data_IF_792711887440
#
_entry.id   IF_792711887440
#
_cell.length_a   1.000
_cell.length_b   1.000
_cell.length_c   1.000
_cell.angle_alpha   90.00
_cell.angle_beta   90.00
_cell.angle_gamma   90.00
#
_symmetry.space_group_name_H-M   'P 1'
#
loop_
_entity.id
_entity.type
_entity.pdbx_description
1 polymer ?
#
# COMPACT_ATOMS: atom_id res chain seq x y z
N UNK A 1 6.96 -9.32 11.73
CA UNK A 1 7.78 -8.54 11.18
C UNK A 1 7.88 -7.22 10.23
N UNK A 2 8.58 -5.65 10.54
CA UNK A 2 8.87 -4.79 9.99
C UNK A 2 7.94 -3.42 10.33
N UNK A 3 8.63 -2.41 10.19
CA UNK A 3 8.08 -1.19 11.31
C UNK A 3 7.16 -1.04 10.77
N UNK A 4 6.44 -0.53 9.58
CA UNK A 4 5.08 -0.45 9.77
C UNK A 4 4.08 -1.24 10.63
N UNK A 5 4.22 -2.83 10.02
CA UNK A 5 3.15 -3.77 10.52
C UNK A 5 3.17 -3.61 12.29
N UNK A 6 4.59 -3.47 13.10
CA UNK A 6 4.36 -3.41 14.47
C UNK A 6 4.24 -2.02 14.86
N UNK A 7 4.12 -0.71 14.17
CA UNK A 7 3.08 0.50 14.36
C UNK A 7 1.35 -0.11 14.20
N UNK A 8 1.03 -0.40 13.00
CA UNK A 8 -0.57 -1.01 12.59
C UNK A 8 -1.12 -1.78 14.02
N UNK A 9 -0.12 -2.85 14.00
CA UNK A 9 -1.10 -3.89 15.14
C UNK A 9 -0.76 -3.32 16.42
N UNK A 10 0.21 -2.58 17.22
CA UNK A 10 0.43 -1.49 17.97
C UNK A 10 -1.19 -0.52 17.78
N UNK A 11 -1.18 0.36 17.35
CA UNK A 11 -2.04 1.45 16.79
C UNK A 11 -3.79 0.46 16.81
N UNK A 12 -3.64 -0.27 15.85
CA UNK A 12 -4.99 -1.03 16.13
C UNK A 12 -5.59 -1.76 17.25
N UNK A 13 -4.35 -2.29 17.94
CA UNK A 13 -5.04 -2.56 19.48
C UNK A 13 -5.24 -1.65 20.73
N UNK A 14 -4.61 -0.20 20.36
CA UNK A 14 -4.90 0.33 20.99
C UNK A 14 -6.38 1.18 20.86
N UNK A 15 -6.77 1.58 19.68
CA UNK A 15 -8.32 1.60 18.83
C UNK A 15 -9.22 0.39 18.96
N UNK A 16 -8.62 -0.77 19.47
CA UNK A 16 -9.41 -1.85 20.06
C UNK A 16 -9.93 -2.37 19.09
N UNK A 17 -10.04 -2.04 17.81
CA UNK A 17 -10.05 -2.95 16.37
C UNK A 17 -9.68 -4.09 16.40
N UNK A 18 -8.61 -4.38 16.81
CA UNK A 18 -7.78 -5.36 17.05
C UNK A 18 -7.84 -6.60 18.49
N UNK A 19 -8.58 -7.41 18.84
CA UNK A 19 -8.39 -8.01 19.70
C UNK A 19 -7.42 -9.34 19.63
N UNK A 20 -5.93 -9.00 20.51
CA UNK A 20 -5.49 -10.39 20.19
C UNK A 20 -4.52 -10.59 21.99
N UNK A 21 -4.36 -11.27 22.76
CA UNK A 21 -4.00 -12.00 23.59
C UNK A 21 -2.35 -11.62 23.66
N UNK A 22 -1.92 -10.55 24.75
CA UNK A 22 -0.76 -10.22 24.36
C UNK A 22 0.35 -11.54 24.53
N UNK A 23 -0.02 -12.82 24.95
CA UNK A 23 1.21 -14.05 25.09
C UNK A 23 0.49 -14.70 23.59
N UNK A 24 0.14 -14.08 22.66
CA UNK A 24 0.02 -14.64 21.27
C UNK A 24 1.13 -13.65 20.22
N UNK A 25 1.27 -12.77 20.92
CA UNK A 25 2.30 -11.60 19.95
C UNK A 25 3.93 -12.16 20.74
N UNK A 26 4.35 -12.56 19.58
CA UNK A 26 6.27 -13.07 20.22
C UNK A 26 7.34 -11.52 19.35
N UNK A 27 8.12 -11.76 20.71
CA UNK A 27 9.28 -10.41 19.57
C UNK A 27 9.93 -11.33 18.58
N UNK A 28 10.11 -10.98 17.11
CA UNK A 28 11.60 -11.60 16.70
C UNK A 28 12.69 -11.79 17.25
N UNK A 29 13.51 -11.59 18.72
CA UNK A 29 14.29 -11.63 19.17
C UNK A 29 13.99 -13.41 20.01
N UNK A 30 12.76 -13.94 19.98
CA UNK A 30 12.20 -14.68 20.78
C UNK A 30 11.84 -16.12 20.05
N UNK A 31 12.20 -15.84 18.42
CA UNK A 31 11.53 -16.47 17.32
C UNK A 31 12.43 -18.02 17.96
N UNK A 32 13.70 -18.22 17.73
CA UNK A 32 14.35 -19.58 18.26
C UNK A 32 13.87 -20.17 19.67
N UNK A 33 13.16 -19.83 20.28
CA UNK A 33 12.29 -20.74 21.73
C UNK A 33 11.42 -21.21 21.31
N UNK A 34 10.54 -21.33 20.09
CA UNK A 34 9.00 -21.94 19.32
C UNK A 34 9.80 -22.76 18.64
N UNK A 35 9.25 -23.98 18.20
CA UNK A 35 9.34 -24.74 17.22
C UNK A 35 8.30 -24.39 15.75
N UNK A 36 8.92 -24.81 15.12
CA UNK A 36 8.76 -23.82 13.53
C UNK A 36 7.14 -23.99 13.26
N UNK A 37 6.29 -25.00 13.70
CA UNK A 37 4.82 -25.18 13.86
C UNK A 37 4.24 -24.45 14.52
N UNK A 38 4.52 -23.58 15.71
CA UNK A 38 4.22 -22.96 16.48
C UNK A 38 4.33 -21.41 15.90
N UNK A 39 4.88 -20.97 15.33
CA UNK A 39 5.35 -19.64 14.30
C UNK A 39 4.55 -19.08 13.18
N UNK A 40 3.89 -18.36 13.28
CA UNK A 40 3.37 -16.97 12.16
C UNK A 40 3.86 -15.69 12.49
N UNK A 41 4.29 -15.72 11.18
CA UNK A 41 5.20 -14.64 10.91
C UNK A 41 4.11 -13.53 9.96
N UNK A 42 3.67 -12.74 10.40
CA UNK A 42 2.92 -11.55 9.92
C UNK A 42 3.93 -10.56 9.40
N UNK A 43 4.84 -10.18 8.21
CA UNK A 43 5.30 -9.71 7.43
C UNK A 43 4.63 -8.20 5.99
N UNK A 44 5.21 -7.76 6.39
CA UNK A 44 5.50 -6.33 5.65
C UNK A 44 6.54 -6.98 4.17
N UNK A 45 5.90 -6.29 2.80
CA UNK A 45 6.45 -6.53 1.94
C UNK A 45 6.09 -7.07 0.40
N UNK A 46 4.90 -7.42 0.58
CA UNK A 46 4.01 -8.22 -0.65
C UNK A 46 4.35 -7.50 -1.92
N UNK A 47 4.70 -6.25 -2.03
CA UNK A 47 4.94 -5.43 -3.03
C UNK A 47 6.44 -5.73 -4.17
N UNK A 48 7.31 -6.62 -3.13
CA UNK A 48 8.55 -7.12 -3.44
C UNK A 48 9.61 -5.59 -3.55
N UNK A 49 8.69 -4.69 -2.37
CA UNK A 49 10.35 -4.01 -2.30
C UNK A 49 11.20 -4.17 -1.66
N UNK A 50 12.50 -3.64 -2.28
CA UNK A 50 13.95 -3.71 -1.89
C UNK A 50 14.62 -4.10 -0.48
N UNK A 51 13.90 -3.25 0.05
CA UNK A 51 14.11 -3.18 1.90
C UNK A 51 13.19 -3.84 2.75
N UNK A 52 12.07 -4.27 2.09
CA UNK A 52 11.16 -5.45 2.98
C UNK A 52 11.66 -6.07 3.72
N UNK A 53 10.88 -6.68 4.78
CA UNK A 53 11.12 -7.98 5.78
C UNK A 53 11.04 -9.17 4.75
N UNK A 54 10.22 -8.79 4.07
CA UNK A 54 9.26 -10.56 3.22
C UNK A 54 11.29 -10.75 1.88
N UNK A 55 11.55 -9.53 1.14
CA UNK A 55 12.36 -9.77 0.54
C UNK A 55 14.06 -9.90 0.78
N UNK A 56 13.51 -8.96 2.03
CA UNK A 56 15.02 -9.69 3.04
C UNK A 56 14.99 -11.57 3.45
N UNK A 57 13.72 -11.89 4.03
CA UNK A 57 13.82 -13.44 4.13
C UNK A 57 14.04 -14.24 3.07
N UNK A 58 13.34 -13.95 1.79
CA UNK A 58 13.48 -14.00 0.67
C UNK A 58 15.26 -14.49 -0.03
N UNK A 59 15.79 -13.46 0.53
CA UNK A 59 17.08 -13.29 0.08
C UNK A 59 17.84 -14.00 0.86
N UNK A 60 17.73 -14.73 2.27
CA UNK A 60 18.21 -15.10 3.14
C UNK A 60 18.86 -13.83 4.34
N UNK A 61 18.94 -12.54 3.83
CA UNK A 61 19.41 -11.93 4.40
C UNK A 61 18.79 -11.12 5.82
N UNK A 62 17.82 -12.35 6.39
CA UNK A 62 17.13 -11.86 7.38
C UNK A 62 17.62 -12.45 8.43
N UNK A 63 18.46 -11.53 10.11
CA UNK A 63 18.78 -11.55 11.20
C UNK A 63 17.85 -12.87 12.33
N UNK A 64 16.60 -13.11 11.32
CA UNK A 64 15.62 -13.83 12.57
C UNK A 64 15.37 -14.63 11.99
N UNK A 65 15.10 -15.11 10.98
CA UNK A 65 14.63 -16.34 10.59
C UNK A 65 15.30 -16.57 9.17
N UNK A 66 15.56 -18.19 8.80
CA UNK A 66 15.83 -18.25 7.79
C UNK A 66 14.60 -19.45 6.65
N UNK A 67 14.42 -19.01 5.63
CA UNK A 67 13.10 -19.68 5.01
C UNK A 67 13.89 -20.89 4.86
N UNK A 68 13.28 -21.96 4.78
CA UNK A 68 13.68 -23.26 4.34
C UNK A 68 12.62 -24.44 3.42
N UNK A 69 12.63 -25.44 3.02
CA UNK A 69 11.80 -26.71 2.68
C UNK A 69 10.10 -26.86 3.19
N UNK A 70 10.31 -26.40 4.27
CA UNK A 70 9.24 -26.83 5.58
C UNK A 70 8.21 -25.61 5.51
N UNK A 71 8.78 -24.56 5.27
CA UNK A 71 8.04 -23.25 4.76
C UNK A 71 7.00 -23.03 3.96
N UNK A 72 5.94 -22.63 4.29
CA UNK A 72 4.91 -22.12 3.39
C UNK A 72 4.88 -20.41 3.84
N UNK A 73 4.89 -19.96 2.07
CA UNK A 73 4.85 -18.37 2.47
C UNK A 73 3.83 -17.82 1.63
N UNK A 74 2.73 -17.06 2.16
CA UNK A 74 1.41 -17.04 1.73
C UNK A 74 1.34 -15.25 1.02
N UNK A 75 1.26 -14.67 0.19
CA UNK A 75 1.01 -13.74 -0.29
C UNK A 75 -0.46 -13.47 -0.61
N UNK A 76 -0.95 -12.59 0.89
CA UNK A 76 -2.62 -11.91 0.50
C UNK A 76 -2.72 -10.81 0.26
N UNK A 77 -2.00 -10.52 -0.95
CA UNK A 77 -1.95 -9.26 -2.13
C UNK A 77 -2.02 -9.51 -3.10
N UNK A 78 -2.14 -9.09 -4.06
CA UNK A 78 -2.20 -8.95 -5.48
C UNK A 78 -1.03 -7.84 -5.53
N UNK A 79 -0.40 -7.91 -6.89
CA UNK A 79 0.84 -7.10 -7.51
C UNK A 79 0.17 -6.04 -7.92
N UNK A 80 0.38 -4.91 -7.67
CA UNK A 80 -0.08 -3.38 -8.26
C UNK A 80 0.66 -3.09 -9.21
N UNK A 81 -0.07 -2.81 -10.35
CA UNK A 81 0.72 -2.58 -12.25
C UNK A 81 1.75 -1.98 -11.72
N UNK A 82 2.82 -2.36 -12.28
CA UNK A 82 4.39 -2.34 -12.50
C UNK A 82 5.15 -2.31 -11.09
N UNK A 83 4.51 -3.66 -10.24
CA UNK A 83 5.80 -3.96 -9.04
C UNK A 83 5.76 -5.83 -10.02
N UNK A 84 5.06 -6.08 -10.72
CA UNK A 84 4.79 -7.47 -11.26
C UNK A 84 6.11 -7.79 -11.42
N UNK A 85 6.85 -7.20 -11.40
CA UNK A 85 8.90 -7.90 -11.49
C UNK A 85 9.40 -8.01 -10.95
N UNK A 86 8.66 -6.91 -9.43
CA UNK A 86 9.38 -7.00 -7.77
C UNK A 86 8.95 -7.99 -7.44
N UNK A 87 7.47 -8.53 -7.27
CA UNK A 87 6.87 -9.83 -6.55
C UNK A 87 7.51 -10.90 -6.92
N UNK A 88 7.18 -11.04 -8.40
CA UNK A 88 7.98 -12.59 -8.80
C UNK A 88 9.56 -12.83 -8.56
N UNK A 89 10.24 -11.60 -8.29
CA UNK A 89 11.93 -12.04 -7.62
C UNK A 89 11.76 -12.60 -6.88
N UNK A 90 10.87 -12.05 -6.05
CA UNK A 90 10.96 -12.14 -4.08
C UNK A 90 10.27 -13.81 -4.62
N UNK A 91 8.98 -14.26 -5.08
CA UNK A 91 8.61 -15.60 -5.03
C UNK A 91 9.51 -16.60 -5.79
N UNK A 92 10.49 -16.24 -7.07
CA UNK A 92 11.57 -17.03 -7.57
C UNK A 92 12.51 -17.28 -6.25
N UNK A 93 13.09 -16.40 -5.60
CA UNK A 93 13.88 -16.52 -4.56
C UNK A 93 13.62 -17.29 -3.21
N UNK A 94 12.07 -17.19 -3.14
CA UNK A 94 11.64 -18.29 -1.96
C UNK A 94 11.75 -19.26 -2.61
N UNK A 95 11.10 -19.80 -3.41
CA UNK A 95 11.22 -21.01 -4.84
C UNK A 95 12.52 -21.44 -4.49
N UNK A 96 13.90 -20.93 -4.66
CA UNK A 96 14.35 -21.43 -4.85
C UNK A 96 15.25 -22.14 -3.32
N UNK A 97 14.71 -21.35 -2.30
CA UNK A 97 15.29 -22.10 -1.55
C UNK A 97 14.33 -23.29 -0.40
N UNK A 98 13.80 -23.65 -1.51
CA UNK A 98 11.90 -24.36 -0.97
C UNK A 98 11.24 -24.43 -0.55
N UNK A 99 10.60 -23.57 -0.40
CA UNK A 99 9.80 -22.76 0.69
C UNK A 99 8.55 -22.89 -0.60
N UNK A 100 7.54 -23.53 0.14
CA UNK A 100 6.02 -23.76 -1.10
C UNK A 100 5.13 -22.21 -0.95
N UNK A 101 5.31 -21.50 -2.44
CA UNK A 101 4.52 -19.94 -2.35
C UNK A 101 3.43 -19.85 -2.34
N UNK A 102 2.21 -19.52 -1.48
CA UNK A 102 0.94 -19.63 -2.35
C UNK A 102 0.59 -18.00 -2.59
N UNK A 103 -0.17 -17.64 -3.25
CA UNK A 103 -0.15 -16.33 -4.27
C UNK A 103 -1.85 -16.55 -4.86
N UNK A 104 -2.17 -15.59 -5.25
CA UNK A 104 -3.51 -14.99 -5.62
C UNK A 104 -3.92 -15.59 -6.97
N UNK A 105 -2.89 -15.83 -7.68
CA UNK A 105 -2.91 -16.50 -8.80
C UNK A 105 -3.43 -17.85 -8.63
N UNK A 106 -2.88 -18.82 -7.49
CA UNK A 106 -3.28 -19.94 -7.18
C UNK A 106 -4.49 -20.10 -6.37
N UNK A 107 -4.80 -19.33 -5.21
CA UNK A 107 -6.03 -19.34 -4.25
C UNK A 107 -6.48 -18.19 -3.80
N UNK A 108 -7.73 -17.92 -3.68
CA UNK A 108 -8.10 -16.80 -3.59
C UNK A 108 -7.67 -16.46 -2.18
N UNK A 109 -6.96 -15.37 -1.67
CA UNK A 109 -6.14 -14.93 -0.28
C UNK A 109 -6.18 -13.47 -0.64
N UNK A 110 -7.29 -13.15 -1.33
CA UNK A 110 -7.31 -11.62 -1.48
C UNK A 110 -8.36 -10.72 -2.52
N UNK A 111 -9.14 -10.01 -0.92
CA UNK A 111 -10.65 -9.45 -1.91
C UNK A 111 -9.93 -7.85 -2.23
N UNK A 112 -10.77 -7.56 -3.57
CA UNK A 112 -10.60 -5.86 -3.64
C UNK A 112 -10.76 -5.07 -2.61
N UNK A 113 -10.00 -4.05 -2.00
CA UNK A 113 -10.49 -2.87 -1.53
C UNK A 113 -11.44 -2.02 -2.04
N UNK A 114 -12.07 -2.06 -3.50
CA UNK A 114 -12.68 -1.28 -4.18
C UNK A 114 -13.72 -1.76 -4.83
N UNK A 115 -14.71 -1.02 -4.44
CA UNK A 115 -16.14 -1.83 -5.37
C UNK A 115 -16.32 -1.46 -6.66
N UNK A 116 -17.01 -3.56 -7.06
CA UNK A 116 -17.17 -3.68 -7.96
C UNK A 116 -18.25 -3.03 -9.09
N UNK A 117 -18.68 -3.26 -10.13
CA UNK A 117 -19.66 -2.38 -10.69
C UNK A 117 -20.73 -2.76 -9.89
N UNK A 118 -20.97 -4.29 -9.61
CA UNK A 118 -22.39 -4.48 -8.95
C UNK A 118 -22.65 -3.36 -7.90
N UNK A 119 -21.06 -3.10 -6.94
CA UNK A 119 -21.59 -2.53 -5.77
C UNK A 119 -21.87 -1.53 -5.69
N UNK A 120 -21.19 -0.94 -6.91
CA UNK A 120 -21.35 0.59 -7.75
C UNK A 120 -22.76 0.51 -7.85
N UNK A 121 -23.26 -0.17 -8.87
CA UNK A 121 -24.96 0.04 -9.34
C UNK A 121 -25.77 -0.29 -7.91
N UNK A 122 -25.19 -0.62 -6.66
CA UNK A 122 -26.63 -0.79 -5.58
C UNK A 122 -25.69 0.76 -4.92
N UNK A 123 -24.61 1.51 -4.89
CA UNK A 123 -24.62 2.72 -4.65
C UNK A 123 -25.20 3.42 -4.82
N UNK A 124 -25.69 3.89 -6.24
CA UNK A 124 -25.95 5.04 -7.13
C UNK A 124 -27.72 4.73 -6.90
N UNK A 125 -28.28 3.42 -6.64
CA UNK A 125 -29.54 3.04 -6.61
C UNK A 125 -29.92 3.12 -5.35
N UNK A 126 -29.16 3.45 -4.40
CA UNK A 126 -29.30 3.55 -3.19
C UNK A 126 -29.30 5.33 -2.90
N UNK A 127 -28.49 6.11 -3.65
CA UNK A 127 -27.98 7.63 -3.62
C UNK A 127 -28.45 8.70 -4.63
N UNK A 128 -29.46 7.84 -5.90
CA UNK A 128 -30.39 8.41 -6.55
C UNK A 128 -29.80 9.95 -6.82
N UNK A 129 -27.94 10.17 -7.00
CA UNK A 129 -27.84 11.27 -7.57
C UNK A 129 -28.14 11.67 -8.80
N UNK A 130 -28.65 13.07 -8.27
CA UNK A 130 -28.93 13.95 -9.76
C UNK A 130 -27.18 14.64 -10.54
N UNK A 131 -26.52 15.02 -10.23
CA UNK A 131 -25.06 15.09 -10.79
C UNK A 131 -24.59 14.31 -10.16
N UNK A 132 -23.12 13.98 -11.21
CA UNK A 132 -22.37 12.86 -10.79
C UNK A 132 -21.12 12.98 -11.26
N UNK A 133 -19.57 13.01 -10.38
CA UNK A 133 -18.66 12.90 -10.75
C UNK A 133 -18.05 11.78 -10.37
N UNK A 134 -17.34 10.85 -11.31
CA UNK A 134 -16.54 9.86 -11.13
C UNK A 134 -15.00 10.54 -10.43
N UNK A 135 -14.15 10.02 -9.42
CA UNK A 135 -12.87 10.02 -8.75
C UNK A 135 -12.57 8.85 -8.20
N UNK A 136 -11.22 9.46 -8.23
CA UNK A 136 -9.85 8.01 -8.26
C UNK A 136 -9.71 7.35 -9.21
N UNK A 137 -9.07 7.17 -10.38
CA UNK A 137 -8.49 6.39 -10.90
C UNK A 137 -8.33 6.53 -12.07
N UNK A 138 -7.24 6.10 -12.88
CA UNK A 138 -6.94 6.63 -14.41
C UNK A 138 -8.68 6.71 -15.20
N UNK A 139 -8.03 7.78 -16.28
CA UNK A 139 -9.55 8.21 -16.94
C UNK A 139 -10.41 6.75 -17.70
N UNK A 140 -10.11 5.84 -18.00
CA UNK A 140 -10.63 4.50 -18.13
C UNK A 140 -11.12 4.20 -17.50
N UNK A 141 -11.24 4.47 -16.04
CA UNK A 141 -11.72 4.17 -15.21
C UNK A 141 -13.23 5.09 -14.93
N UNK A 142 -12.66 6.53 -14.52
CA UNK A 142 -13.87 7.44 -14.80
C UNK A 142 -14.89 7.07 -15.63
N UNK A 143 -14.47 7.06 -17.25
CA UNK A 143 -15.46 6.51 -18.31
C UNK A 143 -16.00 5.82 -17.46
N UNK A 144 -15.78 4.64 -17.48
CA UNK A 144 -16.46 3.67 -17.23
C UNK A 144 -17.61 3.61 -15.94
N UNK A 145 -16.97 4.39 -14.62
CA UNK A 145 -17.80 4.59 -13.79
C UNK A 145 -18.51 5.61 -14.46
N UNK A 146 -18.53 6.54 -14.88
CA UNK A 146 -19.78 7.68 -15.29
C UNK A 146 -20.63 6.71 -16.54
N UNK A 147 -20.31 5.65 -16.99
CA UNK A 147 -21.48 5.06 -17.74
C UNK A 147 -22.24 4.12 -16.84
N UNK A 148 -21.74 3.58 -15.71
CA UNK A 148 -22.53 3.02 -14.91
C UNK A 148 -23.74 3.78 -14.10
N UNK A 149 -22.97 5.44 -13.85
CA UNK A 149 -23.98 5.69 -13.50
C UNK A 149 -25.39 6.27 -14.46
N UNK A 150 -25.18 6.72 -15.55
CA UNK A 150 -26.29 7.07 -16.81
C UNK A 150 -26.90 5.73 -17.17
N UNK A 151 -26.51 4.18 -17.07
CA UNK A 151 -27.01 2.84 -16.95
C UNK A 151 -28.17 3.43 -15.96
N UNK A 152 -27.77 3.67 -14.62
CA UNK A 152 -28.48 3.84 -13.34
C UNK A 152 -29.23 5.26 -13.47
N UNK A 153 -29.12 5.56 -14.23
CA UNK A 153 -30.33 6.80 -14.46
C UNK A 153 -29.81 8.27 -14.29
N UNK A 154 -28.80 8.45 -13.89
CA UNK A 154 -28.16 9.71 -14.23
C UNK A 154 -28.11 10.21 -15.72
N UNK A 155 -28.75 11.74 -15.73
CA UNK A 155 -28.81 11.98 -17.06
C UNK A 155 -27.44 12.55 -17.64
N UNK A 156 -27.14 11.89 -18.97
CA UNK A 156 -25.97 12.83 -19.58
C UNK A 156 -25.41 13.87 -19.38
N UNK A 157 -25.73 14.65 -19.31
CA UNK A 157 -25.80 16.01 -18.58
C UNK A 157 -25.24 16.44 -17.91
N UNK A 158 -25.77 15.35 -16.74
CA UNK A 158 -25.59 15.76 -15.40
C UNK A 158 -24.14 14.73 -15.14
N UNK A 159 -23.63 14.17 -16.02
CA UNK A 159 -22.54 13.46 -15.49
C UNK A 159 -21.16 13.96 -16.11
N UNK A 160 -19.99 14.63 -15.25
CA UNK A 160 -18.94 15.39 -15.43
C UNK A 160 -18.03 14.58 -15.29
N UNK A 161 -16.83 14.43 -16.46
CA UNK A 161 -15.70 13.92 -16.53
C UNK A 161 -14.71 14.51 -15.70
N UNK A 162 -13.97 14.60 -15.11
CA UNK A 162 -12.94 15.79 -14.44
C UNK A 162 -11.41 15.50 -14.59
N UNK A 163 -10.70 15.94 -14.84
CA UNK A 163 -8.95 15.98 -14.73
C UNK A 163 -8.51 16.69 -13.04
N UNK A 164 -7.42 16.05 -13.10
CA UNK A 164 -6.72 17.45 -11.84
C UNK A 164 -6.55 18.39 -12.55
N UNK A 165 -7.23 19.51 -12.03
CA UNK A 165 -7.13 20.59 -11.84
C UNK A 165 -8.63 21.78 -12.54
N UNK A 166 -9.45 20.67 -12.80
CA UNK A 166 -10.80 21.37 -13.41
C UNK A 166 -11.07 21.97 -12.12
N UNK A 167 -12.29 23.04 -12.21
CA UNK A 167 -13.09 23.70 -11.66
C UNK A 167 -13.83 23.60 -11.93
N UNK A 168 -14.96 22.59 -10.47
CA UNK A 168 -16.16 22.56 -10.85
C UNK A 168 -17.32 23.69 -9.92
N UNK A 169 -18.16 24.51 -10.07
CA UNK A 169 -19.03 25.60 -9.52
C UNK A 169 -20.37 24.48 -9.21
N UNK A 170 -20.86 24.88 -8.36
CA UNK A 170 -21.88 24.17 -7.96
C UNK A 170 -23.31 25.43 -7.98
N UNK A 171 -24.16 25.59 -8.40
CA UNK A 171 -25.04 26.43 -7.87
C UNK A 171 -26.49 25.85 -8.37
N UNK A 172 -27.53 27.26 -8.27
CA UNK A 172 -28.52 26.64 -7.77
C UNK A 172 -29.03 26.37 -9.62
N UNK A 173 -28.10 26.73 -10.54
CA UNK A 173 -28.69 26.16 -11.63
C UNK A 173 -27.88 24.90 -12.38
N UNK A 174 -27.32 24.68 -11.00
CA UNK A 174 -26.65 23.08 -11.52
C UNK A 174 -24.92 23.44 -10.86
N UNK A 175 -24.61 22.04 -11.57
CA UNK A 175 -22.86 21.66 -11.87
C UNK A 175 -22.55 21.82 -13.25
N UNK A 176 -21.43 22.90 -13.02
CA UNK A 176 -20.91 22.93 -14.70
C UNK A 176 -18.89 23.47 -14.48
N UNK A 177 -18.47 23.34 -15.59
CA UNK A 177 -16.89 23.76 -14.90
C UNK A 177 -16.69 24.86 -15.14
N UNK A 178 -15.89 25.67 -14.29
CA UNK A 178 -15.75 26.95 -14.31
C UNK A 178 -14.46 27.49 -14.48
N UNK A 179 -13.15 26.78 -14.84
CA UNK A 179 -12.29 27.00 -14.82
C UNK A 179 -11.05 26.33 -14.87
N UNK A 180 -9.62 26.13 -14.45
CA UNK A 180 -9.17 24.99 -14.52
C UNK A 180 -7.42 25.93 -13.62
N UNK A 181 -6.81 25.55 -12.75
CA UNK A 181 -5.99 25.90 -11.80
C UNK A 181 -4.47 25.07 -12.21
N UNK A 182 -3.33 25.34 -12.01
CA UNK A 182 -2.22 24.46 -12.03
C UNK A 182 -2.34 23.33 -11.04
N UNK A 183 -2.07 22.16 -11.66
CA UNK A 183 -2.27 20.62 -10.69
C UNK A 183 -1.21 19.84 -11.87
N UNK A 184 -0.27 20.47 -11.15
CA UNK A 184 1.20 19.76 -11.83
C UNK A 184 1.73 18.73 -10.71
N UNK A 185 2.80 17.64 -11.87
CA UNK A 185 3.16 16.32 -10.45
C UNK A 185 4.34 17.20 -9.73
N UNK A 186 4.50 17.17 -8.45
CA UNK A 186 5.64 17.94 -7.80
C UNK A 186 6.19 16.94 -7.27
N UNK A 187 7.57 16.41 -7.85
CA UNK A 187 8.56 15.37 -7.42
C UNK A 187 8.87 15.80 -6.08
N UNK A 188 8.98 15.15 -4.72
CA UNK A 188 9.65 15.44 -3.91
C UNK A 188 11.41 14.91 -3.96
N UNK A 189 11.92 16.11 -3.50
CA UNK A 189 13.54 15.65 -3.70
C UNK A 189 13.90 14.84 -2.24
N UNK A 190 14.28 13.45 -2.24
CA UNK A 190 15.09 13.06 -0.68
C UNK A 190 15.29 14.13 -0.23
N UNK A 191 15.66 14.30 0.36
CA UNK A 191 16.25 15.51 1.67
C UNK A 191 17.15 14.42 1.73
N UNK A 192 19.15 15.35 1.23
CA UNK A 192 20.04 15.24 1.68
C UNK A 192 20.20 15.99 2.90
N UNK A 193 19.76 15.05 4.35
CA UNK A 193 19.81 15.13 5.14
C UNK A 193 20.57 14.04 5.73
N UNK A 194 22.18 13.28 5.41
CA UNK A 194 23.09 12.87 6.06
C UNK A 194 24.12 13.22 6.01
N UNK A 195 24.47 13.66 7.14
CA UNK A 195 25.58 13.90 7.73
C UNK A 195 26.64 14.86 7.31
N UNK A 196 26.79 15.89 6.90
CA UNK A 196 28.01 17.04 7.24
C UNK A 196 28.11 17.16 9.02
N UNK A 197 29.01 15.51 9.19
CA UNK A 197 30.01 16.24 10.45
C UNK A 197 30.74 17.30 9.93
N UNK A 198 30.17 18.32 11.09
CA UNK A 198 31.25 19.76 11.31
C UNK A 198 32.73 18.78 11.23
N UNK A 199 33.48 19.15 10.51
CA UNK A 199 35.55 19.12 10.83
C UNK A 199 35.89 20.69 11.38
N UNK A 200 35.16 20.65 12.52
CA UNK A 200 35.81 21.80 13.79
C UNK A 200 37.00 21.05 14.27
N UNK A 201 38.35 21.06 13.75
CA UNK A 201 39.49 20.72 14.49
C UNK A 201 39.33 22.39 15.34
N UNK A 202 40.37 22.22 16.52
CA UNK A 202 40.55 23.22 17.08
C UNK A 202 42.43 23.55 16.53
N UNK A 203 41.94 25.18 16.28
CA UNK A 203 43.09 25.50 15.74
C UNK A 203 43.74 25.43 16.90
N UNK A 204 45.06 25.27 17.37
CA UNK A 204 45.84 25.65 18.80
C UNK A 204 46.62 26.76 18.11
N UNK A 205 46.24 27.87 18.75
CA UNK A 205 46.90 28.91 19.12
C UNK A 205 48.78 29.48 19.62
N UNK A 206 49.25 29.67 19.06
CA UNK A 206 50.59 29.93 19.85
C UNK A 206 50.64 31.02 21.29
N UNK A 207 51.41 30.28 21.91
CA UNK A 207 51.36 30.98 23.24
C UNK A 207 52.90 31.78 22.53
N UNK A 208 52.90 33.37 23.02
CA UNK A 208 53.51 34.16 23.10
C UNK A 208 54.16 34.24 24.41
N UNK A 209 55.44 34.69 24.78
CA UNK A 209 56.03 35.05 25.93
C UNK A 209 56.33 33.58 26.70
#
# INVERSE_FOLDING_TARGET
LGRSMINNIRLARDLKVLTIPEKSLVSADALGKYDDEEICIISTGSQGEAMSALTNLAKGDSRYVKVGESDVVIFSSHAIPGNEHNVNKVIDALLRRGATVVHSGIADVHATGHAQAEDLKTYLNVTVPQWFVPIHGEYRHMVANAELARIMGVAPQNVLLCEDGDLIEISDGGIDFSGRIPAEYVVPQKSRHAGKKSKDKPTKKPKKH
#
